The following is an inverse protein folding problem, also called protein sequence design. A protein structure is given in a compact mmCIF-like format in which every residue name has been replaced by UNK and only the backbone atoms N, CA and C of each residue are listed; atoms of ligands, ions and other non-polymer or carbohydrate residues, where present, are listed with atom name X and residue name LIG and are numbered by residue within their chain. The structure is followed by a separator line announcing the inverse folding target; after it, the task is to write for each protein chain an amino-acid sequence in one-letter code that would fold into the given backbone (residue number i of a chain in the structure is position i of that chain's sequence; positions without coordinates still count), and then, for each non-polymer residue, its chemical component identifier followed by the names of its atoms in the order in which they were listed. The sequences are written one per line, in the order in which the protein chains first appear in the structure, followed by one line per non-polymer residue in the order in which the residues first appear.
data_IF_584046173293
#
_entry.id   IF_584046173293
#
_cell.length_a   1.000
_cell.length_b   1.000
_cell.length_c   1.000
_cell.angle_alpha   90.00
_cell.angle_beta   90.00
_cell.angle_gamma   90.00
#
_symmetry.space_group_name_H-M   'P 1'
#
loop_
_entity.id
_entity.type
_entity.pdbx_description
1 polymer ?
#
# COMPACT_ATOMS: atom_id res chain seq x y z
N UNK A 1 10.74 7.35 -5.89
CA UNK A 1 9.32 6.70 -5.79
C UNK A 1 8.07 7.52 -5.07
N UNK A 2 6.77 7.37 -5.31
CA UNK A 2 5.81 7.71 -5.49
C UNK A 2 4.85 6.81 -4.69
N UNK A 3 3.86 7.52 -4.63
CA UNK A 3 2.49 6.44 -3.98
C UNK A 3 3.01 5.54 -3.00
N UNK A 4 3.92 5.17 -2.46
CA UNK A 4 4.28 4.59 -1.51
C UNK A 4 3.61 4.38 -0.58
N UNK A 5 3.43 3.05 0.40
CA UNK A 5 3.05 3.02 1.71
C UNK A 5 3.87 3.20 2.69
N UNK A 6 3.58 3.72 3.73
CA UNK A 6 4.67 4.44 4.62
C UNK A 6 4.15 3.51 6.28
N UNK A 7 4.70 3.29 6.77
CA UNK A 7 3.96 2.58 8.43
C UNK A 7 5.19 3.03 9.33
N UNK A 8 5.00 3.02 10.56
CA UNK A 8 5.95 3.29 11.52
C UNK A 8 5.67 2.47 12.69
N UNK A 9 6.68 1.60 13.09
CA UNK A 9 6.32 0.65 13.86
C UNK A 9 7.74 0.17 14.94
N UNK A 10 7.36 0.15 16.29
CA UNK A 10 8.71 -0.40 16.89
C UNK A 10 9.89 0.63 17.14
N UNK A 11 9.84 1.89 16.53
CA UNK A 11 10.79 2.64 16.16
C UNK A 11 11.48 2.81 15.14
N UNK A 12 10.75 1.83 13.81
CA UNK A 12 11.43 1.53 12.59
C UNK A 12 10.37 2.57 11.90
N UNK A 13 10.50 3.01 10.71
CA UNK A 13 10.23 3.27 9.45
C UNK A 13 10.26 2.20 8.38
N UNK A 14 9.22 2.10 7.84
CA UNK A 14 8.64 1.44 6.62
C UNK A 14 8.50 2.45 5.77
N UNK A 15 9.25 1.73 4.62
CA UNK A 15 8.76 2.54 2.94
C UNK A 15 8.29 1.17 2.08
N UNK A 16 7.15 0.95 1.24
CA UNK A 16 6.74 -0.18 0.90
C UNK A 16 6.04 0.04 -0.43
N UNK A 17 6.70 -0.35 -1.73
CA UNK A 17 5.90 -0.62 -2.68
C UNK A 17 5.96 0.83 -3.51
N UNK A 18 5.01 1.16 -4.10
CA UNK A 18 4.97 2.35 -4.61
C UNK A 18 5.21 2.43 -6.20
N UNK A 19 5.46 3.08 -6.86
CA UNK A 19 6.01 3.61 -8.13
C UNK A 19 7.57 3.96 -8.41
N UNK A 20 8.17 3.92 -9.23
CA UNK A 20 9.41 4.08 -9.38
C UNK A 20 9.26 4.72 -11.04
N UNK A 21 10.44 5.33 -11.42
CA UNK A 21 10.40 6.21 -12.92
C UNK A 21 11.65 5.41 -13.29
N UNK A 22 11.71 5.17 -14.14
CA UNK A 22 12.50 4.68 -15.53
C UNK A 22 12.91 4.99 -16.54
N UNK A 23 14.11 5.32 -17.12
CA UNK A 23 14.05 5.72 -18.49
C UNK A 23 14.16 4.44 -19.62
N UNK A 24 13.14 4.33 -20.23
CA UNK A 24 13.22 3.89 -21.78
C UNK A 24 13.21 4.44 -22.99
N UNK A 25 13.80 4.49 -23.69
CA UNK A 25 14.22 4.86 -25.10
C UNK A 25 14.07 6.52 -25.10
N UNK A 26 14.61 7.30 -23.68
CA UNK A 26 14.87 8.39 -24.04
C UNK A 26 13.30 9.23 -23.37
N UNK A 27 12.53 8.37 -22.64
CA UNK A 27 11.34 8.68 -22.11
C UNK A 27 10.80 7.68 -20.54
N UNK A 28 10.68 8.77 -20.17
CA UNK A 28 10.00 8.19 -18.69
C UNK A 28 9.03 7.49 -18.85
N UNK A 29 9.09 5.93 -17.75
CA UNK A 29 8.28 4.98 -17.57
C UNK A 29 7.91 4.70 -15.89
N UNK A 30 6.49 4.69 -15.65
CA UNK A 30 5.97 4.26 -14.63
C UNK A 30 6.36 2.92 -14.21
N UNK A 31 6.95 3.04 -13.14
CA UNK A 31 7.26 1.37 -13.11
C UNK A 31 6.54 0.82 -11.32
N UNK A 32 5.66 -0.19 -11.48
CA UNK A 32 5.01 -0.19 -10.33
C UNK A 32 6.63 -0.98 -8.97
N UNK A 33 6.23 -0.94 -8.11
CA UNK A 33 7.86 -1.52 -7.66
C UNK A 33 7.47 -2.67 -6.62
N UNK A 34 7.87 -3.63 -6.21
CA UNK A 34 7.96 -5.00 -4.91
C UNK A 34 8.65 -4.72 -4.09
N UNK A 35 9.51 -3.07 -4.07
CA UNK A 35 10.60 -3.13 -3.19
C UNK A 35 10.30 -2.82 -1.66
N UNK A 36 10.78 -3.36 -0.55
CA UNK A 36 10.30 -3.07 0.75
C UNK A 36 11.34 -2.35 1.14
N UNK A 37 11.44 -1.59 2.40
CA UNK A 37 12.83 -0.61 3.15
C UNK A 37 12.54 -0.35 4.61
N UNK A 38 12.81 -0.66 5.35
CA UNK A 38 13.38 0.01 6.42
C UNK A 38 13.95 0.62 6.83
N UNK A 39 13.94 2.03 7.63
CA UNK A 39 14.89 2.59 8.04
C UNK A 39 15.26 2.93 9.81
N UNK A 40 16.52 2.62 10.59
CA UNK A 40 16.56 3.68 11.54
C UNK A 40 17.32 4.42 11.47
N UNK A 41 17.40 4.99 12.74
CA UNK A 41 18.76 6.29 12.71
C UNK A 41 20.30 5.74 12.90
N UNK A 42 20.43 4.13 13.35
CA UNK A 42 21.67 3.52 13.58
C UNK A 42 22.17 2.57 12.74
N UNK A 43 21.06 2.06 12.31
CA UNK A 43 21.39 1.11 10.92
C UNK A 43 21.33 2.11 9.29
N UNK A 44 20.47 3.25 8.91
CA UNK A 44 19.91 3.35 8.45
C UNK A 44 19.48 2.72 7.38
N UNK A 45 19.01 2.99 5.81
CA UNK A 45 18.02 1.74 5.10
C UNK A 45 18.42 0.73 5.24
N UNK A 46 17.43 -0.35 5.25
CA UNK A 46 17.94 -1.81 4.89
C UNK A 46 16.91 -2.14 4.19
N UNK A 47 17.12 -3.33 3.26
CA UNK A 47 16.20 -3.82 2.18
C UNK A 47 15.36 -4.79 2.97
N UNK A 48 14.41 -4.99 2.84
CA UNK A 48 13.65 -6.30 3.25
C UNK A 48 13.55 -7.00 1.62
N UNK A 49 12.74 -8.26 2.58
CA UNK A 49 12.04 -9.26 1.48
C UNK A 49 11.04 -8.77 0.41
N UNK A 50 11.62 -8.77 -0.88
CA UNK A 50 10.06 -7.99 -1.96
C UNK A 50 8.76 -8.72 -1.08
N UNK A 51 7.98 -7.42 -1.77
CA UNK A 51 6.71 -7.99 -1.80
C UNK A 51 6.49 -8.94 -2.58
N UNK A 52 5.38 -9.97 -2.64
CA UNK A 52 4.80 -11.12 -3.42
C UNK A 52 4.77 -10.43 -4.67
N UNK A 53 3.67 -9.17 -4.76
CA UNK A 53 3.45 -8.49 -6.26
C UNK A 53 3.28 -6.96 -5.49
N UNK A 54 3.36 -6.03 -6.69
CA UNK A 54 3.69 -4.77 -6.76
C UNK A 54 2.83 -4.06 -5.91
N UNK A 55 2.61 -3.19 -4.78
CA UNK A 55 1.21 -2.48 -4.57
C UNK A 55 1.52 -0.62 -4.54
N UNK A 56 0.57 -0.05 -4.98
CA UNK A 56 1.21 1.82 -4.86
C UNK A 56 -0.24 1.93 -4.57
N UNK A 57 -0.45 3.42 -3.86
CA UNK A 57 -1.23 4.07 -3.74
C UNK A 57 -2.36 3.16 -2.43
N UNK A 58 -2.30 2.35 -1.95
CA UNK A 58 -3.02 1.96 -0.98
C UNK A 58 -3.12 3.17 -0.04
N UNK A 59 -3.76 2.72 1.03
CA UNK A 59 -4.37 3.82 2.20
C UNK A 59 -2.64 3.83 2.91
N UNK A 60 -2.11 5.15 3.07
CA UNK A 60 -1.29 5.98 3.83
C UNK A 60 -1.24 6.75 4.97
N UNK A 61 -0.82 6.69 6.00
CA UNK A 61 0.26 5.80 6.66
C UNK A 61 -0.63 4.14 6.49
N UNK A 62 0.45 3.22 6.17
CA UNK A 62 -0.72 1.56 6.59
C UNK A 62 -1.02 1.08 7.86
N UNK A 63 -1.93 0.54 7.76
CA UNK A 63 -2.30 0.15 9.28
C UNK A 63 -1.34 -0.85 10.01
N UNK A 64 -1.17 -0.77 10.73
CA UNK A 64 -0.24 -1.20 12.13
C UNK A 64 -0.87 -1.84 13.17
N UNK A 65 -0.90 -3.20 13.30
CA UNK A 65 -1.46 -4.24 14.67
C UNK A 65 -0.85 -3.79 15.89
N UNK A 66 -1.34 -4.10 16.81
CA UNK A 66 -0.83 -4.49 18.16
C UNK A 66 0.83 -4.75 18.42
N UNK A 67 0.79 -5.80 17.01
CA UNK A 67 2.05 -7.04 17.07
C UNK A 67 2.81 -6.56 16.33
N UNK A 68 2.74 -5.62 15.83
CA UNK A 68 4.12 -4.91 14.86
C UNK A 68 3.42 -5.28 13.40
N UNK A 69 2.32 -6.23 13.18
CA UNK A 69 1.98 -6.68 11.51
C UNK A 69 1.65 -5.12 10.58
N UNK A 70 2.21 -4.74 9.84
CA UNK A 70 1.44 -3.80 8.49
C UNK A 70 1.14 -3.97 7.69
N UNK A 71 -0.66 -3.73 7.18
CA UNK A 71 -1.15 -4.24 6.48
C UNK A 71 -0.97 -2.97 5.26
N UNK A 72 -1.35 -3.84 4.33
CA UNK A 72 -1.11 -3.55 2.95
C UNK A 72 -2.82 -3.23 2.25
N UNK A 73 -3.59 -2.47 2.14
CA UNK A 73 -4.81 -2.65 1.78
C UNK A 73 -5.30 -2.39 0.65
N UNK A 74 -5.15 -3.14 -0.08
CA UNK A 74 -5.88 -2.86 -1.48
C UNK A 74 -5.06 -2.21 -2.48
N UNK A 75 -5.59 -0.77 -2.89
CA UNK A 75 -4.49 -0.33 -3.84
C UNK A 75 -4.21 -0.65 -5.20
N UNK A 76 -3.17 -0.21 -6.00
CA UNK A 76 -3.04 -0.61 -7.39
C UNK A 76 -2.01 -1.46 -7.44
N UNK A 77 -2.16 -2.62 -7.91
CA UNK A 77 -1.36 -3.56 -8.63
C UNK A 77 -0.89 -3.87 -9.76
N UNK A 78 -1.58 -2.91 -10.49
CA UNK A 78 -1.21 -2.60 -12.18
C UNK A 78 -2.31 -3.22 -13.27
N UNK A 79 -3.07 -4.30 -12.54
CA UNK A 79 -3.67 -5.05 -13.10
C UNK A 79 -4.66 -4.37 -13.91
N UNK A 80 -4.86 -2.68 -13.44
CA UNK A 80 -5.91 -2.41 -13.97
C UNK A 80 -5.23 -1.59 -15.75
N UNK A 81 -4.06 -1.92 -16.06
CA UNK A 81 -2.96 -1.13 -17.07
C UNK A 81 -4.06 -1.24 -18.48
N UNK A 82 -4.70 -2.77 -18.39
CA UNK A 82 -5.17 -3.57 -19.73
C UNK A 82 -6.42 -2.73 -20.37
N UNK A 83 -7.17 -1.78 -18.99
CA UNK A 83 -8.38 -1.58 -19.25
C UNK A 83 -8.49 0.34 -19.71
N UNK A 84 -9.38 1.07 -20.00
CA UNK A 84 -9.78 1.96 -20.21
C UNK A 84 -10.51 2.55 -18.70
N UNK A 85 -10.58 3.83 -18.78
CA UNK A 85 -11.15 4.43 -17.34
C UNK A 85 -12.47 3.97 -17.35
N UNK A 86 -13.50 3.32 -18.62
CA UNK A 86 -14.67 3.03 -18.77
C UNK A 86 -15.21 1.72 -18.00
N UNK A 87 -14.49 0.77 -18.61
CA UNK A 87 -14.26 -0.74 -18.66
C UNK A 87 -12.93 -0.86 -17.26
N UNK A 88 -12.30 0.24 -16.78
CA UNK A 88 -11.91 -0.50 -15.48
C UNK A 88 -12.79 -0.97 -14.08
N UNK A 89 -12.99 -1.80 -13.90
CA UNK A 89 -13.71 -2.66 -12.83
C UNK A 89 -13.41 -2.52 -11.25
N UNK A 90 -11.95 -1.25 -11.02
CA UNK A 90 -11.52 -0.46 -9.67
C UNK A 90 -10.31 -1.48 -9.54
N UNK A 91 -10.09 -1.08 -8.09
CA UNK A 91 -8.55 -1.57 -7.98
C UNK A 91 -8.71 -3.13 -7.31
N UNK A 92 -7.55 -3.23 -7.00
CA UNK A 92 -7.29 -4.86 -6.28
C UNK A 92 -8.10 -5.04 -4.89
N UNK A 93 -8.72 -5.88 -4.76
CA UNK A 93 -9.33 -6.26 -3.42
C UNK A 93 -8.67 -7.24 -2.28
N UNK A 94 -6.99 -7.53 -3.03
CA UNK A 94 -6.18 -8.59 -1.90
C UNK A 94 -5.32 -7.19 -0.85
N UNK A 95 -5.34 -7.91 -0.06
CA UNK A 95 -3.63 -7.27 0.75
C UNK A 95 -2.46 -7.97 1.25
N UNK A 96 -1.69 -7.00 1.43
CA UNK A 96 -0.67 -8.03 1.90
C UNK A 96 -0.47 -7.92 3.39
N UNK A 97 -0.08 -8.38 3.93
CA UNK A 97 0.75 -7.90 5.28
C UNK A 97 2.28 -8.55 5.92
N UNK A 98 2.84 -7.23 6.20
CA UNK A 98 4.52 -8.01 6.79
C UNK A 98 3.92 -8.15 8.24
N UNK A 99 4.78 -9.45 8.27
CA UNK A 99 5.32 -9.76 9.73
C UNK A 99 6.35 -8.81 10.08
N UNK A 100 6.58 -7.50 10.87
CA UNK A 100 7.99 -7.21 11.33
C UNK A 100 8.63 -8.27 11.89
N UNK A 101 8.46 -8.96 13.24
CA UNK A 101 9.32 -10.19 13.67
C UNK A 101 10.01 -10.96 12.87
N UNK A 102 8.78 -11.30 12.09
CA UNK A 102 9.59 -12.88 11.27
C UNK A 102 10.13 -12.18 10.00
N UNK A 103 10.25 -10.62 9.13
CA UNK A 103 10.12 -10.46 8.17
C UNK A 103 9.67 -11.32 7.14
N UNK A 104 8.38 -11.29 7.16
CA UNK A 104 7.84 -12.19 5.77
C UNK A 104 6.51 -11.37 5.56
N UNK A 105 6.33 -11.96 4.44
CA UNK A 105 4.66 -11.45 3.93
C UNK A 105 3.81 -12.85 3.97
N UNK A 106 2.74 -11.90 4.01
CA UNK A 106 1.50 -13.10 4.27
C UNK A 106 0.14 -12.63 3.10
N UNK A 107 -0.59 -13.58 2.60
CA UNK A 107 -2.13 -12.60 2.18
C UNK A 107 -2.59 -12.25 3.69
N UNK A 108 -2.91 -11.13 2.96
CA UNK A 108 -4.24 -11.19 4.37
C UNK A 108 -5.72 -10.71 3.71
N UNK A 109 -5.61 -11.57 2.74
CA UNK A 109 -7.02 -11.56 2.27
C UNK A 109 -7.94 -10.29 1.85
N UNK A 110 -9.26 -10.74 1.04
CA UNK A 110 -9.52 -9.64 0.41
C UNK A 110 -10.16 -8.50 1.33
N UNK A 111 -10.58 -7.03 0.80
CA UNK A 111 -11.00 -6.51 1.70
C UNK A 111 -12.62 -5.75 0.61
N UNK A 112 -13.31 -5.47 1.71
CA UNK A 112 -15.10 -5.02 0.78
C UNK A 112 -15.01 -3.86 0.34
N UNK A 113 -13.66 -3.17 0.57
CA UNK A 113 -13.75 -1.54 -0.20
C UNK A 113 -12.50 -1.15 -0.70
N UNK A 114 -12.29 -1.69 -1.79
CA UNK A 114 -10.83 -1.56 -2.62
C UNK A 114 -10.95 -0.42 -3.10
N UNK A 115 -9.88 0.20 -2.62
CA UNK A 115 -9.30 2.11 -3.10
C UNK A 115 -8.22 2.21 -3.05
N UNK A 116 -7.84 3.34 -3.96
CA UNK A 116 -6.45 4.04 -4.11
C UNK A 116 -6.33 5.17 -3.56
N UNK A 117 -5.22 5.97 -2.93
CA UNK A 117 -5.05 7.18 -3.11
C UNK A 117 -5.87 7.87 -2.06
N UNK A 118 -5.24 7.47 -0.86
CA UNK A 118 -6.10 7.50 0.32
C UNK A 118 -5.77 7.76 1.25
N UNK A 119 -6.02 9.15 2.65
CA UNK A 119 -5.19 8.89 3.73
C UNK A 119 -5.69 7.58 4.95
N UNK A 120 -5.28 7.62 5.90
CA UNK A 120 -5.53 6.04 6.77
C UNK A 120 -4.77 6.95 7.67
N UNK A 121 -5.58 6.81 9.00
CA UNK A 121 -5.59 7.18 10.44
C UNK A 121 -6.10 6.29 11.40
N UNK A 122 -5.50 6.19 12.81
CA UNK A 122 -5.62 5.51 13.81
C UNK A 122 -6.67 6.18 14.88
N UNK A 123 -7.83 6.05 14.89
CA UNK A 123 -8.79 6.52 15.69
C UNK A 123 -9.65 5.58 16.74
N UNK A 124 -9.55 5.68 17.28
CA UNK A 124 -10.66 4.98 19.14
C UNK A 124 -10.37 3.51 18.59
N UNK A 125 -9.29 3.18 18.62
CA UNK A 125 -8.62 2.15 18.22
C UNK A 125 -8.75 1.02 17.25
N UNK A 126 -9.29 2.08 16.01
CA UNK A 126 -9.50 1.18 15.06
C UNK A 126 -8.72 2.14 14.07
N UNK A 127 -9.10 1.97 12.59
CA UNK A 127 -8.28 2.59 12.00
C UNK A 127 -9.64 3.24 10.90
N UNK A 128 -9.45 4.30 10.20
CA UNK A 128 -10.57 5.31 9.63
C UNK A 128 -9.20 5.71 8.21
N UNK A 129 -9.85 4.89 6.87
CA UNK A 129 -10.02 5.50 5.75
C UNK A 129 -10.92 6.02 4.99
N UNK A 130 -10.19 7.29 4.53
CA UNK A 130 -11.18 8.47 4.06
C UNK A 130 -11.18 8.30 2.55
N UNK A 131 -12.47 8.77 1.99
CA UNK A 131 -12.54 8.78 0.50
C UNK A 131 -11.65 8.20 -0.22
N UNK A 132 -10.78 8.58 -1.33
CA UNK A 132 -9.83 7.78 -1.88
C UNK A 132 -10.76 7.44 -3.43
N UNK A 133 -10.04 6.96 -4.56
CA UNK A 133 -10.54 6.26 -6.26
C UNK A 133 -11.12 4.83 -5.66
N UNK A 134 -12.06 4.95 -6.54
CA UNK A 134 -12.88 3.83 -6.87
C UNK A 134 -12.04 2.95 -7.82
N UNK A 135 -11.86 3.69 -9.12
CA UNK A 135 -11.26 3.41 -10.02
C UNK A 135 -10.75 4.72 -10.85
N UNK A 136 -9.42 4.63 -11.52
CA UNK A 136 -8.99 6.02 -12.62
C UNK A 136 -10.33 6.71 -12.32
N UNK A 137 -10.24 7.93 -12.17
CA UNK A 137 -10.85 9.07 -12.35
C UNK A 137 -12.53 9.32 -11.47
N UNK A 138 -12.78 7.71 -10.68
CA UNK A 138 -14.14 7.77 -10.22
C UNK A 138 -13.60 7.91 -8.71
N UNK A 139 -14.09 9.15 -7.64
CA UNK A 139 -13.73 9.03 -6.13
C UNK A 139 -15.28 8.91 -5.52
N UNK A 140 -14.79 8.52 -4.35
CA UNK A 140 -15.47 8.05 -3.67
C UNK A 140 -15.75 9.16 -2.15
N UNK A 141 -16.82 9.52 -1.69
CA UNK A 141 -16.70 10.18 -0.18
C UNK A 141 -16.81 9.81 1.12
N UNK A 142 -17.04 7.92 0.57
CA UNK A 142 -17.01 7.46 1.62
C UNK A 142 -16.06 7.20 2.71
N UNK A 143 -16.27 7.03 4.03
CA UNK A 143 -14.83 6.77 5.49
C UNK A 143 -15.37 5.62 5.47
N UNK A 144 -14.79 4.88 5.44
CA UNK A 144 -14.23 3.23 6.34
C UNK A 144 -13.57 3.05 7.83
N UNK A 145 -13.98 2.19 8.67
CA UNK A 145 -13.21 1.57 9.56
C UNK A 145 -12.92 0.85 9.56
N UNK A 146 -11.77 0.43 9.96
CA UNK A 146 -10.66 -0.80 9.78
C UNK A 146 -10.32 -1.13 10.99
N UNK A 147 -11.18 -2.57 11.39
CA UNK A 147 -10.58 -3.23 12.46
C UNK A 147 -9.50 -4.34 11.81
N UNK A 148 -8.49 -4.35 12.67
CA UNK A 148 -7.50 -5.38 12.48
C UNK A 148 -7.31 -6.39 13.38
N UNK A 149 -7.40 -7.64 13.06
CA UNK A 149 -7.51 -8.92 13.69
C UNK A 149 -6.23 -9.60 14.39
#
# INVERSE_FOLDING_TARGET
RFLHQMAAADGVLYVLGGIGLREEDGKQVRELLTEAWSFTPERGWTRLPEMPYAIAAAPTPAPVSRNGVIYLLGGDDGSGKKYTPQTNPGFNNQSLCLDTAAMEWHDAGPIAAPRAVLPCCAWQGRFAAVNGELKPGRRSPEVWSITLS
#
